data_IF_984265504538
#
_entry.id   IF_984265504538
#
_cell.length_a   1.000
_cell.length_b   1.000
_cell.length_c   1.000
_cell.angle_alpha   90.00
_cell.angle_beta   90.00
_cell.angle_gamma   90.00
#
_symmetry.space_group_name_H-M   'P 1'
#
loop_
_entity.id
_entity.type
_entity.pdbx_description
1 polymer ?
#
# COMPACT_ATOMS: atom_id res chain seq x y z
N UNK A 1 -25.05 -35.16 37.70
CA UNK A 1 -26.14 -34.36 36.71
C UNK A 1 -24.98 -32.96 36.67
N UNK A 2 -25.10 -32.28 37.55
CA UNK A 2 -23.78 -31.40 37.78
C UNK A 2 -23.10 -31.19 37.54
N UNK A 3 -22.09 -32.34 38.22
CA UNK A 3 -20.31 -32.85 38.18
C UNK A 3 -19.82 -32.79 36.53
N UNK A 4 -20.95 -33.61 35.88
CA UNK A 4 -21.01 -34.21 34.62
C UNK A 4 -20.85 -32.68 33.62
N UNK A 5 -21.81 -31.99 33.85
CA UNK A 5 -21.87 -30.77 33.09
C UNK A 5 -20.74 -29.87 33.71
N UNK A 6 -19.86 -29.54 34.65
CA UNK A 6 -18.58 -29.06 35.40
C UNK A 6 -17.82 -29.56 34.40
N UNK A 7 -17.63 -31.05 34.02
CA UNK A 7 -16.32 -31.79 33.46
C UNK A 7 -16.16 -31.35 31.87
N UNK A 8 -17.69 -31.59 31.83
CA UNK A 8 -17.78 -31.37 30.52
C UNK A 8 -17.64 -29.53 30.13
N UNK A 9 -17.85 -29.11 30.61
CA UNK A 9 -17.60 -26.96 30.59
C UNK A 9 -15.70 -26.94 30.71
N UNK A 10 -15.18 -27.64 31.88
CA UNK A 10 -13.87 -27.61 31.80
C UNK A 10 -13.22 -28.32 30.46
N UNK A 11 -13.67 -29.30 30.06
CA UNK A 11 -13.22 -29.94 29.01
C UNK A 11 -12.96 -28.51 27.23
N UNK A 12 -14.15 -27.87 27.34
CA UNK A 12 -14.19 -27.17 26.58
C UNK A 12 -13.48 -25.74 26.75
N UNK A 13 -13.17 -25.81 28.21
CA UNK A 13 -12.45 -24.38 28.62
C UNK A 13 -10.64 -24.82 28.13
N UNK A 14 -10.69 -25.83 28.16
CA UNK A 14 -9.12 -26.05 28.02
C UNK A 14 -8.65 -26.76 26.42
N UNK A 15 -10.14 -27.37 25.70
CA UNK A 15 -9.69 -27.28 24.36
C UNK A 15 -9.35 -25.91 23.47
N UNK A 16 -8.82 -25.25 23.05
CA UNK A 16 -8.85 -23.83 22.22
C UNK A 16 -8.71 -24.82 21.21
N UNK A 17 -9.89 -24.99 20.52
CA UNK A 17 -9.85 -25.31 19.35
C UNK A 17 -9.11 -24.00 18.12
N UNK A 18 -7.73 -24.49 17.83
CA UNK A 18 -7.01 -23.40 17.14
C UNK A 18 -7.39 -23.43 15.73
N UNK A 19 -8.50 -22.56 15.50
CA UNK A 19 -9.42 -21.96 14.36
C UNK A 19 -8.06 -22.21 13.38
N UNK A 20 -8.17 -23.07 12.95
CA UNK A 20 -7.33 -23.45 11.31
C UNK A 20 -7.80 -22.13 10.40
N UNK A 21 -6.85 -20.74 10.51
CA UNK A 21 -7.65 -19.91 9.59
C UNK A 21 -6.97 -20.24 8.02
N UNK A 22 -7.92 -20.30 6.98
CA UNK A 22 -7.54 -20.56 5.74
C UNK A 22 -7.37 -19.94 5.35
N UNK A 23 -6.02 -20.45 4.41
CA UNK A 23 -5.18 -19.52 3.79
C UNK A 23 -5.53 -18.72 2.70
N UNK A 24 -6.33 -18.02 2.51
CA UNK A 24 -6.76 -16.99 1.61
C UNK A 24 -6.00 -16.37 0.10
N UNK A 25 -4.68 -16.64 0.70
CA UNK A 25 -3.49 -16.32 0.11
C UNK A 25 -2.84 -17.34 -0.64
N UNK A 26 -2.96 -18.20 -0.70
CA UNK A 26 -2.14 -19.67 -0.91
C UNK A 26 -2.45 -19.36 -2.56
N UNK A 27 -0.87 -19.51 -2.93
CA UNK A 27 -0.77 -19.50 -4.47
C UNK A 27 -0.99 -18.24 -5.01
N UNK A 28 -1.25 -16.96 -4.30
CA UNK A 28 -1.45 -15.62 -5.06
C UNK A 28 0.07 -15.31 -5.56
N UNK A 29 0.41 -14.49 -6.43
CA UNK A 29 1.65 -13.20 -6.36
C UNK A 29 1.63 -12.21 -5.68
N UNK A 30 2.66 -11.96 -5.21
CA UNK A 30 2.75 -10.98 -3.77
C UNK A 30 2.09 -9.91 -5.06
N UNK A 31 2.59 -8.88 -6.27
CA UNK A 31 1.81 -8.06 -6.52
C UNK A 31 -0.25 -8.51 -6.69
N UNK A 32 -0.16 -9.61 -6.95
CA UNK A 32 -1.56 -9.83 -6.71
C UNK A 32 -2.29 -9.98 -5.32
N UNK A 33 -1.72 -10.47 -4.34
CA UNK A 33 -1.54 -10.04 -2.38
C UNK A 33 -1.89 -8.25 -2.33
N UNK A 34 -0.43 -7.75 -3.28
CA UNK A 34 -0.84 -6.39 -2.91
C UNK A 34 -2.48 -5.35 -3.34
N UNK A 35 -2.42 -5.88 -4.84
CA UNK A 35 -3.90 -5.53 -5.15
C UNK A 35 -4.86 -5.83 -4.62
N UNK A 36 -5.43 -6.85 -4.09
CA UNK A 36 -6.38 -7.51 -3.83
C UNK A 36 -6.71 -6.72 -1.86
N UNK A 37 -5.49 -6.56 -1.18
CA UNK A 37 -5.40 -6.44 0.04
C UNK A 37 -5.01 -5.38 0.32
N UNK A 38 -4.06 -4.07 -0.50
CA UNK A 38 -3.75 -2.87 -0.07
C UNK A 38 -3.68 -1.94 -0.67
N UNK A 39 -4.78 -2.00 -2.16
CA UNK A 39 -4.16 -1.20 -3.39
C UNK A 39 -5.70 -0.14 -3.26
N UNK A 40 -6.83 -0.71 -1.88
CA UNK A 40 -8.06 0.11 -1.73
C UNK A 40 -7.69 1.22 -1.34
N UNK A 41 -6.79 1.16 -0.20
CA UNK A 41 -6.21 2.54 0.78
C UNK A 41 -4.89 3.08 0.13
N UNK A 42 -4.55 2.23 -0.57
CA UNK A 42 -2.62 2.50 -0.96
C UNK A 42 -2.67 2.09 -2.51
N UNK A 43 -2.82 3.25 -2.72
CA UNK A 43 -2.81 3.86 -4.17
C UNK A 43 -1.30 3.75 -5.16
N UNK A 44 -0.22 3.49 -4.18
CA UNK A 44 0.94 3.19 -4.70
C UNK A 44 1.83 2.16 -3.01
N UNK A 45 2.50 1.47 -3.45
CA UNK A 45 3.26 0.26 -2.68
C UNK A 45 4.51 1.52 -1.81
N UNK A 46 4.96 2.28 -2.17
CA UNK A 46 5.29 3.37 -1.87
C UNK A 46 5.11 4.32 -0.39
N UNK A 47 2.85 4.44 -0.55
CA UNK A 47 2.79 4.72 0.71
C UNK A 47 2.83 3.86 2.04
N UNK A 48 2.80 2.60 1.91
CA UNK A 48 3.53 1.59 2.53
C UNK A 48 4.82 1.39 2.82
N UNK A 49 5.89 2.05 2.14
CA UNK A 49 7.15 1.33 2.64
C UNK A 49 7.51 2.81 3.23
N UNK A 50 6.94 3.85 3.56
CA UNK A 50 7.60 5.20 4.01
C UNK A 50 8.17 5.05 5.46
N UNK A 51 9.44 5.19 5.38
CA UNK A 51 10.16 5.55 6.90
C UNK A 51 9.84 4.03 7.74
N UNK A 52 9.35 2.96 6.86
CA UNK A 52 9.87 1.57 7.77
C UNK A 52 10.78 0.89 6.92
N UNK A 53 11.76 -0.08 8.24
CA UNK A 53 12.90 -1.16 7.53
C UNK A 53 11.81 -2.13 7.37
N UNK A 54 12.45 -2.90 6.95
CA UNK A 54 11.26 -4.55 6.06
C UNK A 54 10.95 -4.99 7.13
N UNK A 55 11.61 -5.25 8.14
CA UNK A 55 11.32 -5.71 9.66
C UNK A 55 9.82 -5.17 10.45
N UNK A 56 10.00 -4.08 10.27
CA UNK A 56 8.76 -3.62 10.80
C UNK A 56 7.65 -3.30 9.65
N UNK A 57 7.80 -3.29 8.42
CA UNK A 57 6.89 -3.25 7.92
C UNK A 57 6.11 -4.55 8.08
N UNK A 58 6.96 -5.77 7.25
CA UNK A 58 6.23 -7.08 7.94
C UNK A 58 6.10 -7.28 8.66
N UNK A 59 5.99 -7.00 10.23
CA UNK A 59 5.43 -7.13 11.12
C UNK A 59 3.62 -6.48 10.86
N UNK A 60 3.61 -5.40 10.59
CA UNK A 60 2.88 -4.40 10.66
C UNK A 60 1.82 -4.98 9.53
N UNK A 61 2.39 -5.49 8.39
CA UNK A 61 1.67 -6.30 7.15
C UNK A 61 0.95 -7.50 7.69
N UNK A 62 1.50 -8.77 8.32
CA UNK A 62 0.96 -9.71 9.02
C UNK A 62 0.02 -9.23 10.20
N UNK A 63 0.14 -8.32 10.51
CA UNK A 63 -0.99 -8.12 11.47
C UNK A 63 -2.53 -7.23 11.12
N UNK A 64 -1.90 -6.93 9.65
CA UNK A 64 -3.52 -6.13 9.34
C UNK A 64 -3.62 -6.43 7.60
N UNK A 65 -3.00 -6.75 6.88
CA UNK A 65 -3.08 -7.02 5.42
C UNK A 65 -3.07 -8.60 5.10
N UNK A 66 -2.17 -9.72 5.91
CA UNK A 66 -1.59 -10.91 5.61
C UNK A 66 -2.71 -11.93 6.42
N UNK A 67 -2.79 -12.74 5.58
CA UNK A 67 -3.51 -13.83 6.26
C UNK A 67 -2.52 -15.04 7.07
N UNK A 68 -1.53 -14.77 6.75
CA UNK A 68 -0.17 -15.68 7.45
C UNK A 68 1.68 -15.09 7.44
N UNK A 69 1.87 -15.78 8.21
CA UNK A 69 3.52 -14.76 7.63
C UNK A 69 4.02 -15.14 6.53
N UNK A 70 3.37 -16.36 5.65
CA UNK A 70 4.29 -16.06 4.45
C UNK A 70 3.90 -14.95 3.22
N UNK A 71 2.78 -14.72 3.10
CA UNK A 71 2.14 -13.97 2.57
C UNK A 71 2.32 -12.65 3.21
N UNK A 72 2.81 -12.05 4.63
CA UNK A 72 3.20 -10.89 5.19
C UNK A 72 4.60 -11.05 4.34
N UNK A 73 5.40 -12.13 4.17
CA UNK A 73 6.78 -11.75 3.79
C UNK A 73 6.79 -11.30 2.13
N UNK A 74 6.08 -12.13 1.33
CA UNK A 74 6.09 -11.74 0.12
C UNK A 74 5.32 -10.42 0.01
N UNK A 75 4.47 -9.92 0.49
CA UNK A 75 4.04 -8.25 0.64
C UNK A 75 5.40 -7.56 1.06
N UNK A 76 5.89 -7.96 1.78
CA UNK A 76 7.34 -7.08 2.57
C UNK A 76 8.31 -6.94 1.46
N UNK A 77 8.80 -8.21 0.65
CA UNK A 77 9.93 -8.03 -0.48
C UNK A 77 9.53 -7.43 -1.59
N UNK A 78 7.60 -7.57 -2.03
CA UNK A 78 7.53 -7.21 -3.14
C UNK A 78 7.74 -5.44 -3.31
N UNK A 79 7.09 -5.08 -1.67
CA UNK A 79 7.10 -3.61 -1.69
C UNK A 79 8.32 -3.24 -1.63
N UNK A 80 9.26 -3.71 -1.00
CA UNK A 80 10.79 -3.20 -1.04
C UNK A 80 11.61 -3.52 -2.76
N UNK A 81 11.37 -4.20 -2.97
CA UNK A 81 11.80 -4.39 -4.85
C UNK A 81 10.80 -3.22 -5.89
N UNK A 82 9.87 -2.81 -5.32
CA UNK A 82 9.04 -1.58 -6.59
C UNK A 82 9.66 -0.53 -5.95
N UNK A 83 10.08 -0.46 -4.39
CA UNK A 83 10.19 0.86 -3.69
C UNK A 83 11.63 1.44 -4.06
N UNK A 84 12.64 0.60 -4.51
CA UNK A 84 13.66 0.75 -5.23
C UNK A 84 13.74 1.14 -6.04
N UNK A 85 12.42 1.29 -7.36
CA UNK A 85 12.34 1.26 -9.04
C UNK A 85 12.70 2.63 -9.20
N UNK A 86 13.10 3.18 -10.39
CA UNK A 86 13.16 4.71 -10.40
C UNK A 86 11.77 4.79 -10.86
N UNK A 87 10.90 5.71 -10.15
CA UNK A 87 9.92 6.24 -11.29
C UNK A 87 10.26 6.39 -12.68
N UNK A 88 8.77 5.66 -13.79
CA UNK A 88 9.31 5.99 -14.93
C UNK A 88 9.13 7.79 -14.38
N UNK A 89 10.25 8.58 -14.96
CA UNK A 89 10.37 9.82 -15.14
C UNK A 89 9.62 9.48 -17.01
N UNK A 90 7.99 9.82 -17.49
CA UNK A 90 8.29 10.25 -18.39
C UNK A 90 7.52 11.29 -17.71
N UNK A 91 8.40 12.35 -16.87
CA UNK A 91 8.82 13.95 -17.43
C UNK A 91 8.63 13.48 -19.07
N UNK A 92 7.91 13.62 -19.86
CA UNK A 92 7.59 14.33 -21.27
C UNK A 92 7.87 15.91 -20.99
N UNK A 93 9.09 15.98 -20.29
CA UNK A 93 10.08 17.21 -21.03
C UNK A 93 10.43 17.01 -21.97
N UNK A 94 8.94 16.95 -23.19
CA UNK A 94 9.01 17.55 -24.26
C UNK A 94 9.89 19.16 -24.40
N UNK A 95 11.22 19.02 -24.35
CA UNK A 95 12.00 20.02 -24.66
C UNK A 95 11.54 21.18 -26.34
N UNK A 96 10.46 22.02 -25.42
CA UNK A 96 10.17 22.24 -26.64
C UNK A 96 10.97 23.25 -26.62
N UNK A 97 11.17 23.53 -28.26
CA UNK A 97 12.44 24.44 -28.54
C UNK A 97 11.96 26.12 -28.48
N UNK A 98 13.02 26.46 -27.78
CA UNK A 98 12.46 27.43 -27.48
C UNK A 98 12.73 28.60 -28.42
N UNK A 99 11.77 29.27 -29.00
CA UNK A 99 11.43 29.62 -30.46
C UNK A 99 11.99 31.02 -29.58
N UNK A 100 12.77 31.62 -29.68
CA UNK A 100 13.38 33.40 -29.85
C UNK A 100 12.14 34.05 -29.59
N UNK A 101 11.37 34.63 -28.58
CA UNK A 101 10.73 35.37 -29.10
C UNK A 101 11.50 36.81 -29.16
N UNK A 102 10.94 37.88 -30.58
CA UNK A 102 11.95 39.08 -30.30
C UNK A 102 11.42 40.21 -29.27
N UNK A 103 12.25 40.84 -28.49
CA UNK A 103 11.47 42.11 -28.06
C UNK A 103 10.87 43.22 -28.77
N UNK A 104 9.33 43.11 -28.30
CA UNK A 104 8.78 44.16 -29.34
C UNK A 104 7.25 43.86 -29.05
N UNK A 105 6.53 44.80 -27.99
CA UNK A 105 5.45 45.54 -28.07
C UNK A 105 5.06 45.58 -26.23
N UNK A 106 5.38 47.12 -26.11
CA UNK A 106 4.98 47.52 -24.58
C UNK A 106 3.43 47.74 -24.55
N UNK A 107 2.94 46.83 -24.16
CA UNK A 107 0.79 46.86 -23.99
C UNK A 107 0.95 48.56 -23.66
N UNK A 108 0.24 49.31 -24.33
CA UNK A 108 -0.27 50.20 -23.28
C UNK A 108 -1.11 50.36 -22.47
N UNK A 109 -1.19 50.90 -21.21
CA UNK A 109 -2.23 50.83 -20.27
C UNK A 109 -3.09 51.07 -20.73
N UNK A 110 -4.55 50.38 -20.16
CA UNK A 110 -5.92 50.86 -20.90
C UNK A 110 -6.31 51.92 -20.57
N UNK A 111 -7.12 53.10 -21.47
CA UNK A 111 -7.89 54.35 -20.47
C UNK A 111 -8.80 54.16 -19.39
N UNK A 112 -9.21 54.24 -18.15
CA UNK A 112 -9.83 54.79 -16.94
C UNK A 112 -11.01 55.19 -17.53
N UNK A 113 -11.76 54.63 -17.07
CA UNK A 113 -13.68 55.09 -17.59
C UNK A 113 -14.11 56.35 -16.88
N UNK A 114 -14.32 57.31 -17.04
CA UNK A 114 -14.59 58.55 -16.55
C UNK A 114 -16.25 58.48 -16.32
N UNK A 115 -17.05 57.96 -15.04
CA UNK A 115 -18.66 58.48 -14.62
C UNK A 115 -18.57 58.66 -13.61
#
# INVERSE_FOLDING_TARGET
>A
MALALLLIGVIFLVTDPAARAENLDEGKPAARLFADGCSTCHHRARGLTKGRFTVTLYLFLQQHYASNSSSAWALASYLESVDGAPHGQTRSVMTRPSRSRPPGSLRPPMPIPQH
#
